data_IF_503434242463
#
_entry.id   IF_503434242463
#
_cell.length_a   1.000
_cell.length_b   1.000
_cell.length_c   1.000
_cell.angle_alpha   90.00
_cell.angle_beta   90.00
_cell.angle_gamma   90.00
#
_symmetry.space_group_name_H-M   'P 1'
#
loop_
_entity.id
_entity.type
_entity.pdbx_description
1 polymer ?
#
# COMPACT_ATOMS: atom_id res chain seq x y z
N UNK A 1 15.19 35.26 -75.63
CA UNK A 1 16.94 34.54 -75.78
C UNK A 1 16.52 33.64 -74.57
N UNK A 2 15.88 32.04 -74.50
CA UNK A 2 15.87 31.33 -73.44
C UNK A 2 16.70 30.31 -73.18
N UNK A 3 17.06 30.74 -72.03
CA UNK A 3 17.93 29.99 -71.55
C UNK A 3 17.84 28.23 -70.76
N UNK A 4 17.71 27.67 -70.71
CA UNK A 4 17.51 26.16 -70.40
C UNK A 4 18.25 25.74 -69.23
N UNK A 5 17.50 25.68 -67.75
CA UNK A 5 18.24 25.41 -67.07
C UNK A 5 18.32 23.83 -66.85
N UNK A 6 19.22 23.18 -67.18
CA UNK A 6 19.15 21.25 -66.93
C UNK A 6 19.42 21.07 -65.57
N UNK A 7 18.67 20.30 -64.85
CA UNK A 7 18.43 19.55 -63.55
C UNK A 7 19.31 18.18 -63.42
N UNK A 8 20.17 17.89 -63.19
CA UNK A 8 20.60 16.72 -63.08
C UNK A 8 19.90 15.94 -62.48
N UNK A 9 19.05 14.54 -63.48
CA UNK A 9 18.17 13.84 -63.25
C UNK A 9 18.39 12.72 -62.47
N UNK A 10 19.61 12.63 -61.29
CA UNK A 10 19.76 12.03 -60.11
C UNK A 10 19.05 12.26 -58.96
N UNK A 11 18.70 13.57 -58.59
CA UNK A 11 18.71 13.99 -57.32
C UNK A 11 17.04 13.98 -56.35
N UNK A 12 16.38 13.46 -57.38
CA UNK A 12 15.10 13.30 -56.64
C UNK A 12 15.02 11.57 -57.14
N UNK A 13 15.81 10.64 -57.93
CA UNK A 13 14.88 9.14 -57.32
C UNK A 13 15.92 8.78 -55.88
N UNK A 14 16.93 9.44 -55.85
CA UNK A 14 17.12 9.35 -54.17
C UNK A 14 16.22 9.46 -52.94
N UNK A 15 15.68 10.68 -53.03
CA UNK A 15 14.82 10.81 -52.36
C UNK A 15 13.43 10.42 -52.16
N UNK A 16 12.63 9.12 -53.67
CA UNK A 16 11.77 8.45 -53.73
C UNK A 16 12.52 6.86 -52.72
N UNK A 17 12.85 6.99 -53.07
CA UNK A 17 14.11 5.47 -52.50
C UNK A 17 14.25 5.47 -50.97
N UNK A 18 14.49 6.77 -50.29
CA UNK A 18 14.50 7.39 -48.87
C UNK A 18 13.02 7.31 -48.38
N UNK A 19 11.76 7.67 -49.54
CA UNK A 19 10.62 7.62 -48.49
C UNK A 19 9.80 6.46 -48.98
N UNK A 20 10.92 5.78 -49.82
CA UNK A 20 9.92 4.11 -50.07
C UNK A 20 10.00 3.14 -48.83
N UNK A 21 11.42 3.27 -48.51
CA UNK A 21 11.87 2.58 -46.86
C UNK A 21 11.24 2.86 -45.86
N UNK A 22 10.64 3.83 -45.87
CA UNK A 22 9.86 4.37 -44.21
C UNK A 22 8.36 3.78 -44.19
N UNK A 23 8.00 3.15 -45.48
CA UNK A 23 6.65 2.56 -45.59
C UNK A 23 6.98 1.16 -45.30
N UNK A 24 7.93 0.39 -44.90
CA UNK A 24 7.48 -0.79 -44.50
C UNK A 24 7.48 -0.78 -42.97
N UNK A 25 6.30 -0.94 -42.67
CA UNK A 25 6.26 -1.96 -41.65
C UNK A 25 6.15 -2.00 -40.25
N UNK A 26 5.16 -0.64 -39.59
CA UNK A 26 5.25 -1.54 -38.46
C UNK A 26 3.73 -1.75 -38.04
N UNK A 27 3.46 -3.25 -38.50
CA UNK A 27 2.59 -3.47 -37.99
C UNK A 27 2.84 -3.66 -36.41
N UNK A 28 1.40 -2.54 -36.07
CA UNK A 28 1.28 -2.74 -34.51
C UNK A 28 0.57 -4.13 -34.28
N UNK A 29 0.93 -4.44 -33.91
CA UNK A 29 0.37 -6.04 -32.61
C UNK A 29 -0.95 -5.14 -31.73
N UNK A 30 -1.91 -5.45 -32.52
CA UNK A 30 -3.19 -4.72 -31.41
C UNK A 30 -2.56 -4.93 -30.26
N UNK A 31 -2.54 -4.23 -29.22
CA UNK A 31 -2.16 -4.60 -28.32
C UNK A 31 -3.73 -5.31 -27.47
N UNK A 32 -3.31 -6.58 -26.96
CA UNK A 32 -4.48 -7.30 -26.41
C UNK A 32 -4.34 -6.28 -25.66
N UNK A 33 -5.73 -5.82 -24.76
CA UNK A 33 -5.73 -4.85 -24.31
C UNK A 33 -5.95 -5.95 -22.39
N UNK A 34 -4.71 -5.67 -21.74
CA UNK A 34 -4.59 -6.62 -20.64
C UNK A 34 -6.09 -5.97 -19.89
N UNK A 35 -6.88 -6.82 -19.38
CA UNK A 35 -7.79 -6.76 -18.91
C UNK A 35 -7.50 -5.63 -17.60
N UNK A 36 -8.48 -4.66 -17.35
CA UNK A 36 -8.03 -3.72 -16.53
C UNK A 36 -7.61 -4.73 -14.78
N UNK A 37 -6.55 -4.69 -14.64
CA UNK A 37 -5.83 -4.67 -13.18
C UNK A 37 -6.88 -5.18 -12.13
N UNK A 38 -8.13 -5.74 -11.71
CA UNK A 38 -8.85 -5.16 -10.81
C UNK A 38 -7.81 -4.95 -9.77
N UNK A 39 -7.59 -3.39 -9.41
CA UNK A 39 -6.97 -2.95 -7.97
C UNK A 39 -8.37 -2.91 -7.08
N UNK A 40 -8.42 -3.54 -6.35
CA UNK A 40 -9.05 -4.33 -5.32
C UNK A 40 -8.79 -2.35 -4.23
N UNK A 41 -9.96 -2.20 -3.54
CA UNK A 41 -9.58 -0.76 -2.90
C UNK A 41 -9.02 -1.14 -2.08
N UNK A 42 -7.93 -0.45 -1.36
CA UNK A 42 -6.99 -0.73 0.19
C UNK A 42 -8.20 -0.43 1.31
N UNK A 43 -8.61 -0.98 1.86
CA UNK A 43 -10.05 -0.82 2.84
C UNK A 43 -8.87 0.26 3.90
N UNK A 44 -9.92 1.23 4.66
CA UNK A 44 -9.13 1.94 5.21
C UNK A 44 -8.42 0.74 6.90
N UNK A 45 -7.46 1.48 7.31
CA UNK A 45 -6.33 0.84 8.65
C UNK A 45 -7.89 0.93 9.75
N UNK A 46 -8.35 0.09 9.94
CA UNK A 46 -9.66 0.15 11.28
C UNK A 46 -9.28 -1.34 12.41
N UNK A 47 -9.76 -0.63 13.68
CA UNK A 47 -9.95 -1.59 14.39
C UNK A 47 -10.90 -2.03 14.56
N UNK A 48 -11.28 -3.78 14.69
CA UNK A 48 -12.60 -4.65 14.61
C UNK A 48 -12.75 -5.19 15.93
N UNK A 49 -11.51 -5.50 16.53
CA UNK A 49 -11.92 -6.29 17.52
C UNK A 49 -11.21 -5.51 19.42
N UNK A 50 -12.05 -5.08 20.09
CA UNK A 50 -11.47 -4.96 21.53
C UNK A 50 -12.22 -5.16 22.86
N UNK A 51 -12.29 -5.78 23.13
CA UNK A 51 -13.05 -6.48 24.63
C UNK A 51 -12.59 -6.54 25.98
N UNK A 52 -11.62 -5.50 25.92
CA UNK A 52 -10.77 -5.88 27.21
C UNK A 52 -11.38 -4.64 28.11
N UNK A 53 -12.55 -4.79 28.45
CA UNK A 53 -13.78 -3.83 29.08
C UNK A 53 -13.51 -4.09 30.56
N UNK A 54 -13.12 -5.16 31.44
CA UNK A 54 -12.87 -5.80 32.74
C UNK A 54 -11.69 -6.33 32.68
N UNK A 55 -11.21 -6.76 33.67
CA UNK A 55 -9.61 -7.22 33.93
C UNK A 55 -10.20 -7.48 35.91
N UNK A 56 -9.82 -8.44 36.32
CA UNK A 56 -9.51 -9.23 37.49
C UNK A 56 -8.20 -9.37 38.09
N UNK A 57 -8.07 -8.71 39.42
CA UNK A 57 -6.61 -8.81 39.94
C UNK A 57 -6.07 -10.26 40.03
N UNK A 58 -4.75 -10.07 39.43
CA UNK A 58 -3.74 -11.29 39.47
C UNK A 58 -4.18 -12.10 38.77
N UNK A 59 -5.04 -12.00 37.55
CA UNK A 59 -5.27 -12.83 36.84
C UNK A 59 -4.68 -12.41 34.97
N UNK A 60 -4.12 -13.45 34.58
CA UNK A 60 -3.35 -12.86 33.20
C UNK A 60 -4.44 -13.38 31.92
N UNK A 61 -4.68 -11.68 31.31
CA UNK A 61 -4.89 -11.50 30.54
C UNK A 61 -4.36 -11.46 29.63
N UNK A 62 -4.77 -12.57 28.48
CA UNK A 62 -3.49 -12.10 27.00
C UNK A 62 -4.67 -12.07 26.11
N UNK A 63 -4.68 -11.20 25.29
CA UNK A 63 -5.84 -10.45 24.09
C UNK A 63 -5.17 -9.98 22.62
N UNK A 64 -5.53 -10.52 21.57
CA UNK A 64 -5.08 -10.40 20.23
C UNK A 64 -5.86 -9.50 19.62
N UNK A 65 -5.34 -7.93 19.41
CA UNK A 65 -5.99 -6.71 18.70
C UNK A 65 -6.31 -7.55 17.12
N UNK A 66 -7.87 -7.06 16.99
CA UNK A 66 -8.29 -7.01 15.45
C UNK A 66 -8.29 -6.01 15.11
N UNK A 67 -7.35 -6.15 13.41
CA UNK A 67 -7.43 -4.95 12.57
C UNK A 67 -7.72 -5.69 11.76
N UNK A 68 -8.30 -4.39 10.46
CA UNK A 68 -8.49 -4.71 9.04
C UNK A 68 -8.50 -3.24 8.43
N UNK A 69 -7.94 -4.15 6.70
CA UNK A 69 -7.56 -2.56 5.96
C UNK A 69 -6.03 -2.93 6.31
N UNK A 70 -5.70 -1.24 5.78
CA UNK A 70 -4.28 -0.95 5.72
C UNK A 70 -3.45 -1.89 4.90
N UNK A 71 -2.31 -1.49 5.02
CA UNK A 71 -0.87 -2.34 4.38
C UNK A 71 -0.36 -2.94 5.52
N UNK A 72 -0.66 -4.49 5.50
CA UNK A 72 0.35 -5.35 6.26
C UNK A 72 1.70 -5.45 5.57
N UNK A 73 2.91 -5.47 7.27
CA UNK A 73 2.80 -5.68 8.04
C UNK A 73 1.85 -4.54 8.82
N UNK A 74 1.67 -5.05 9.96
CA UNK A 74 1.82 -4.04 11.19
C UNK A 74 2.17 -4.12 12.10
N UNK A 75 2.42 -2.85 12.63
CA UNK A 75 3.03 -2.82 13.81
C UNK A 75 2.07 -2.01 15.29
N UNK A 76 2.66 -2.83 16.43
CA UNK A 76 1.77 -2.29 17.88
C UNK A 76 3.02 -1.66 18.52
N UNK A 77 2.33 -0.69 19.31
CA UNK A 77 3.12 0.28 20.39
C UNK A 77 1.96 0.61 21.44
N UNK A 78 2.24 0.33 22.63
CA UNK A 78 1.31 0.97 24.16
C UNK A 78 1.68 2.27 23.70
N UNK A 79 0.26 3.18 23.58
CA UNK A 79 1.26 5.18 24.38
C UNK A 79 1.03 4.49 25.38
N UNK A 80 -0.28 4.62 26.01
CA UNK A 80 -0.50 4.90 27.20
C UNK A 80 -1.27 3.27 27.65
N UNK A 81 -0.47 2.81 29.18
CA UNK A 81 -1.37 1.36 29.65
C UNK A 81 -0.65 1.35 31.17
N UNK A 82 -1.21 0.58 31.97
CA UNK A 82 -0.92 0.05 33.05
C UNK A 82 0.78 -0.78 33.37
N UNK A 83 0.76 -0.78 34.76
CA UNK A 83 2.17 -1.29 35.19
C UNK A 83 2.33 -2.77 34.29
N UNK A 84 2.92 -3.40 33.76
CA UNK A 84 3.26 -4.59 33.43
C UNK A 84 2.32 -4.97 32.51
N UNK A 85 1.63 -4.35 31.60
CA UNK A 85 0.78 -4.35 30.15
C UNK A 85 2.09 -4.06 29.56
N UNK A 86 2.12 -5.29 28.59
CA UNK A 86 2.87 -5.23 27.42
C UNK A 86 2.09 -5.60 26.16
N UNK A 87 2.65 -5.16 25.14
CA UNK A 87 2.29 -5.88 23.48
C UNK A 87 3.32 -6.36 22.66
N UNK A 88 2.88 -7.45 21.97
CA UNK A 88 3.94 -7.56 20.97
C UNK A 88 3.61 -7.03 19.59
N UNK A 89 4.92 -6.36 19.17
CA UNK A 89 4.58 -5.38 18.39
C UNK A 89 4.15 -5.72 16.76
N UNK A 90 4.57 -7.05 16.43
CA UNK A 90 4.02 -7.77 15.44
C UNK A 90 2.72 -8.70 15.63
N UNK A 91 2.07 -9.72 16.59
CA UNK A 91 1.27 -10.08 16.19
C UNK A 91 0.05 -8.95 17.03
N UNK A 92 0.34 -8.20 17.80
CA UNK A 92 -0.81 -7.13 18.64
C UNK A 92 -1.60 -8.12 19.47
N UNK A 93 -0.89 -8.90 20.07
CA UNK A 93 -0.90 -9.97 21.35
C UNK A 93 -0.72 -9.10 22.55
N UNK A 94 -1.20 -8.39 23.38
CA UNK A 94 -1.69 -8.06 24.43
C UNK A 94 -1.56 -8.94 25.96
N UNK A 95 -0.74 -8.50 26.56
CA UNK A 95 -0.48 -9.69 27.78
C UNK A 95 -0.37 -8.50 29.36
N UNK A 96 -0.77 -8.54 30.18
CA UNK A 96 -0.77 -8.18 31.33
C UNK A 96 -2.32 -8.97 32.82
N UNK A 97 -1.38 -8.89 33.69
CA UNK A 97 -1.70 -9.33 35.00
C UNK A 97 -2.31 -7.87 35.76
N UNK A 98 -3.16 -7.59 36.22
CA UNK A 98 -3.78 -6.38 36.80
C UNK A 98 -3.58 -6.84 38.35
N UNK A 99 -3.31 -5.37 38.75
CA UNK A 99 -2.68 -5.18 40.33
C UNK A 99 -4.43 -5.45 41.12
N UNK A 100 -4.21 -5.35 42.49
CA UNK A 100 -5.44 -5.70 43.08
C UNK A 100 -5.75 -4.44 43.44
N UNK A 101 -5.61 -2.90 43.19
CA UNK A 101 -5.90 -1.55 42.93
C UNK A 101 -6.42 -1.08 41.96
N UNK A 102 -6.42 -1.68 40.21
CA UNK A 102 -6.97 -2.13 39.53
C UNK A 102 -8.23 -1.12 39.48
N UNK A 103 -8.27 0.21 39.46
CA UNK A 103 -9.99 1.16 39.74
C UNK A 103 -9.72 1.46 38.00
N UNK A 104 -10.23 0.45 37.10
CA UNK A 104 -9.97 0.92 35.39
C UNK A 104 -8.59 1.74 35.13
N UNK A 105 -8.59 1.36 33.88
CA UNK A 105 -7.05 2.09 33.76
C UNK A 105 -7.32 2.26 32.43
N UNK A 106 -6.69 3.62 31.90
CA UNK A 106 -6.58 4.09 30.25
C UNK A 106 -5.56 2.84 29.58
N UNK A 107 -6.40 1.91 28.61
CA UNK A 107 -5.51 1.65 27.24
C UNK A 107 -5.17 2.64 26.05
N UNK A 108 -4.32 3.23 25.67
CA UNK A 108 -3.98 3.41 24.37
C UNK A 108 -3.13 2.35 23.55
N UNK A 109 -3.28 1.95 21.85
CA UNK A 109 -2.39 1.38 21.13
C UNK A 109 -2.13 2.38 20.00
N UNK A 110 -1.56 2.09 19.20
CA UNK A 110 -0.84 3.16 18.06
C UNK A 110 -0.72 1.57 17.21
N UNK A 111 -1.43 1.84 16.44
CA UNK A 111 -0.93 0.71 15.06
C UNK A 111 -0.35 1.79 14.19
N UNK A 112 0.25 1.17 12.94
CA UNK A 112 1.26 1.56 11.90
C UNK A 112 1.12 0.64 10.80
N UNK A 113 0.71 0.46 9.80
CA UNK A 113 0.49 -0.08 8.81
C UNK A 113 1.68 0.46 7.61
N UNK A 114 2.33 -0.90 6.74
CA UNK A 114 3.58 -0.91 5.96
C UNK A 114 3.37 0.78 5.08
N UNK A 115 2.34 1.11 4.60
CA UNK A 115 2.21 2.39 3.96
C UNK A 115 2.68 3.73 4.96
N UNK A 116 2.62 3.14 5.77
CA UNK A 116 2.40 4.74 7.03
C UNK A 116 1.52 4.94 7.76
N UNK A 117 0.06 4.68 7.21
CA UNK A 117 -1.08 5.23 8.38
C UNK A 117 -0.78 4.71 9.75
N UNK A 118 -1.52 5.29 10.04
CA UNK A 118 -1.64 5.31 11.73
C UNK A 118 -2.67 5.63 12.20
N UNK A 119 -3.14 4.42 13.45
CA UNK A 119 -4.48 4.62 14.06
C UNK A 119 -4.29 4.40 15.86
N UNK A 120 -4.58 5.55 16.40
CA UNK A 120 -4.71 5.28 17.93
C UNK A 120 -6.03 4.55 18.54
N UNK A 121 -5.94 3.68 19.10
CA UNK A 121 -6.94 2.77 19.77
C UNK A 121 -7.10 3.39 21.08
N UNK A 122 -8.70 3.14 21.85
CA UNK A 122 -8.71 3.47 23.19
C UNK A 122 -9.50 2.64 23.70
#
# INVERSE_FOLDING_TARGET
MNQKRNWPKGLLALCVWLCLLMLFGQASAAQAAESPEYQAPIWPLAVIRWDINKAYPGILYEYRLGVQGGVYPYQFSLHTAPEGMAIDPLTGTLTWVPDMEANGHEVQIDIRDQAGHHLTHR
#
